data_IF_615977624030
#
_entry.id   IF_615977624030
#
_cell.length_a   1.000
_cell.length_b   1.000
_cell.length_c   1.000
_cell.angle_alpha   90.00
_cell.angle_beta   90.00
_cell.angle_gamma   90.00
#
_symmetry.space_group_name_H-M   'P 1'
#
loop_
_entity.id
_entity.type
_entity.pdbx_description
1 polymer ?
#
# COMPACT_ATOMS: atom_id res chain seq x y z
N UNK A 1 48.80 -17.30 -2.80
CA UNK A 1 49.83 -17.73 -3.84
C UNK A 1 49.44 -19.22 -3.67
N UNK A 2 49.27 -20.04 -4.86
CA UNK A 2 49.15 -21.38 -4.59
C UNK A 2 50.40 -21.99 -5.21
N UNK A 3 50.81 -22.73 -4.32
CA UNK A 3 51.88 -23.92 -4.23
C UNK A 3 51.03 -24.92 -4.56
N UNK A 4 51.91 -25.38 -6.40
CA UNK A 4 51.52 -26.77 -6.85
C UNK A 4 52.25 -27.10 -6.42
N UNK A 5 51.90 -27.94 -4.69
CA UNK A 5 52.34 -28.94 -3.95
C UNK A 5 51.85 -30.35 -4.43
N UNK A 6 53.07 -31.30 -5.82
CA UNK A 6 52.20 -32.04 -6.25
C UNK A 6 52.71 -33.52 -5.05
N UNK A 7 51.12 -33.82 -5.02
CA UNK A 7 50.35 -34.89 -4.12
C UNK A 7 51.05 -36.22 -4.46
N UNK A 8 51.58 -36.78 -3.39
CA UNK A 8 52.10 -38.18 -3.02
C UNK A 8 53.31 -38.94 -4.08
N UNK A 9 53.88 -37.97 -4.27
CA UNK A 9 54.98 -38.24 -5.38
C UNK A 9 55.93 -39.64 -4.68
N UNK A 10 56.51 -39.40 -3.56
CA UNK A 10 57.43 -40.80 -3.14
C UNK A 10 56.01 -41.57 -1.78
N UNK A 11 54.89 -41.21 -1.36
CA UNK A 11 53.98 -41.51 -0.55
C UNK A 11 53.14 -42.62 -1.41
N UNK A 12 52.58 -41.90 -2.45
CA UNK A 12 51.72 -42.52 -3.18
C UNK A 12 50.28 -41.99 -2.60
N UNK A 13 50.01 -41.36 -1.31
CA UNK A 13 48.82 -40.78 -1.04
C UNK A 13 48.56 -39.46 -1.38
N UNK A 14 46.68 -39.60 -2.21
CA UNK A 14 46.02 -38.12 -1.79
C UNK A 14 46.03 -37.28 -1.14
N UNK A 15 47.02 -36.76 -0.23
CA UNK A 15 47.38 -35.77 1.36
C UNK A 15 46.02 -34.58 0.52
N UNK A 16 45.70 -34.21 -0.20
CA UNK A 16 44.54 -32.72 -0.61
C UNK A 16 43.75 -33.83 -0.49
N UNK A 17 43.28 -34.77 -0.89
CA UNK A 17 41.97 -35.61 -0.64
C UNK A 17 41.63 -36.19 1.09
N UNK A 18 42.59 -36.14 1.54
CA UNK A 18 42.66 -36.96 3.45
C UNK A 18 42.40 -35.49 3.83
N UNK A 19 43.33 -33.98 3.78
CA UNK A 19 43.03 -33.09 4.30
C UNK A 19 41.93 -32.30 4.51
N UNK A 20 41.08 -33.21 2.95
CA UNK A 20 39.81 -32.29 2.43
C UNK A 20 38.75 -32.73 3.86
N UNK A 21 39.12 -34.47 3.58
CA UNK A 21 38.27 -35.37 4.61
C UNK A 21 38.46 -35.02 5.98
N UNK A 22 39.41 -35.09 6.34
CA UNK A 22 39.70 -34.56 8.13
C UNK A 22 38.91 -33.25 7.98
N UNK A 23 39.04 -32.53 7.21
CA UNK A 23 38.53 -30.76 7.26
C UNK A 23 37.04 -30.88 7.50
N UNK A 24 36.28 -32.03 6.66
CA UNK A 24 34.78 -32.06 6.76
C UNK A 24 34.33 -32.10 8.30
N UNK A 25 34.95 -33.31 8.62
CA UNK A 25 34.85 -34.16 9.99
C UNK A 25 34.79 -32.96 10.94
N UNK A 26 36.41 -32.34 10.75
CA UNK A 26 36.87 -31.06 12.10
C UNK A 26 35.64 -29.94 11.95
N UNK A 27 35.01 -29.72 10.90
CA UNK A 27 34.00 -28.93 10.65
C UNK A 27 32.91 -29.01 10.92
N UNK A 28 32.27 -30.35 11.10
CA UNK A 28 31.21 -30.89 12.37
C UNK A 28 30.55 -29.85 12.85
N UNK A 29 31.04 -29.27 14.11
CA UNK A 29 30.23 -28.30 14.61
C UNK A 29 29.84 -27.10 14.63
N UNK A 30 30.85 -26.53 13.21
CA UNK A 30 30.76 -25.92 12.53
C UNK A 30 29.11 -25.48 11.62
N UNK A 31 29.28 -26.61 10.88
CA UNK A 31 27.70 -27.18 10.09
C UNK A 31 26.76 -27.03 11.05
N UNK A 32 26.58 -27.95 12.27
CA UNK A 32 25.72 -27.91 13.41
C UNK A 32 25.30 -26.17 13.50
N UNK A 33 25.98 -25.22 13.90
CA UNK A 33 25.96 -24.10 14.40
C UNK A 33 25.24 -22.72 12.62
N UNK A 34 25.61 -23.61 11.82
CA UNK A 34 25.16 -23.00 10.52
C UNK A 34 23.61 -23.37 10.44
N UNK A 35 23.25 -24.79 10.65
CA UNK A 35 22.13 -25.41 10.57
C UNK A 35 21.45 -24.38 11.65
N UNK A 36 21.61 -24.41 13.12
CA UNK A 36 21.06 -23.75 14.22
C UNK A 36 20.63 -22.30 13.64
N UNK A 37 21.51 -21.08 12.90
CA UNK A 37 21.71 -20.44 12.41
C UNK A 37 20.41 -20.01 11.51
N UNK A 38 20.27 -20.93 10.39
CA UNK A 38 19.62 -20.88 9.35
C UNK A 38 18.21 -21.13 10.21
N UNK A 39 17.84 -21.66 10.87
CA UNK A 39 16.55 -22.57 11.81
C UNK A 39 15.88 -21.13 12.23
N UNK A 40 16.83 -20.75 13.01
CA UNK A 40 16.64 -19.46 13.95
C UNK A 40 16.29 -18.48 13.26
N UNK A 41 16.40 -18.43 12.16
CA UNK A 41 16.43 -16.96 11.12
C UNK A 41 15.05 -17.37 10.53
N UNK A 42 15.26 -18.63 10.02
CA UNK A 42 13.45 -18.43 9.66
C UNK A 42 12.51 -18.56 10.26
N UNK A 43 12.76 -18.92 12.01
CA UNK A 43 11.65 -18.58 13.04
C UNK A 43 11.62 -16.89 13.17
N UNK A 44 12.82 -16.19 13.18
CA UNK A 44 12.53 -14.78 13.32
C UNK A 44 11.96 -14.32 12.38
N UNK A 45 12.14 -14.48 10.49
CA UNK A 45 10.69 -14.44 10.19
C UNK A 45 9.75 -14.72 9.89
N UNK A 46 9.36 -15.44 10.96
CA UNK A 46 8.00 -16.07 10.72
C UNK A 46 7.89 -15.16 11.69
N UNK A 47 8.01 -15.27 13.29
CA UNK A 47 7.66 -14.00 14.19
C UNK A 47 7.40 -12.52 13.49
N UNK A 48 8.35 -12.22 12.43
CA UNK A 48 8.06 -11.14 12.22
C UNK A 48 6.88 -11.03 11.17
N UNK A 49 6.78 -12.23 10.39
CA UNK A 49 5.33 -11.91 9.57
C UNK A 49 4.06 -11.83 10.54
N UNK A 50 4.39 -12.47 11.62
CA UNK A 50 3.45 -12.80 12.56
C UNK A 50 3.02 -11.35 12.99
N UNK A 51 3.82 -10.58 13.67
CA UNK A 51 4.10 -9.27 14.07
C UNK A 51 3.35 -8.27 13.52
N UNK A 52 3.66 -8.29 12.20
CA UNK A 52 2.83 -7.55 11.27
C UNK A 52 1.14 -7.86 11.04
N UNK A 53 0.94 -9.36 10.89
CA UNK A 53 -0.41 -9.57 11.15
C UNK A 53 -0.94 -8.87 12.32
N UNK A 54 -0.47 -9.16 13.03
CA UNK A 54 -1.31 -8.67 14.48
C UNK A 54 -1.19 -7.28 14.70
N UNK A 55 -0.26 -6.09 14.39
CA UNK A 55 -0.04 -4.78 14.12
C UNK A 55 -1.63 -4.73 12.92
N UNK A 56 -1.50 -5.02 12.08
CA UNK A 56 -2.74 -4.77 11.67
C UNK A 56 -3.90 -5.03 12.15
N UNK A 57 -4.12 -6.12 12.81
CA UNK A 57 -5.47 -6.65 13.71
C UNK A 57 -5.53 -5.53 14.67
N UNK A 58 -4.59 -4.94 15.27
CA UNK A 58 -4.66 -4.28 16.28
C UNK A 58 -5.32 -2.86 15.71
N UNK A 59 -4.60 -2.11 14.46
CA UNK A 59 -5.28 -1.24 13.64
C UNK A 59 -6.51 -1.35 13.22
N UNK A 60 -7.33 -2.29 12.60
CA UNK A 60 -8.28 -2.92 12.64
C UNK A 60 -9.89 -2.69 13.75
N UNK A 61 -8.79 -3.64 14.53
CA UNK A 61 -9.89 -3.45 15.96
C UNK A 61 -10.02 -2.44 16.66
N UNK A 62 -9.11 -1.30 16.59
CA UNK A 62 -8.98 -0.20 17.19
C UNK A 62 -10.03 0.80 16.20
N UNK A 63 -9.85 0.63 14.82
CA UNK A 63 -10.95 1.33 13.62
C UNK A 63 -12.35 1.11 14.09
N UNK A 64 -13.18 -0.21 14.53
CA UNK A 64 -13.96 -0.47 14.78
C UNK A 64 -14.54 -0.24 15.95
N UNK A 65 -13.24 -0.07 16.87
CA UNK A 65 -14.09 0.38 18.44
C UNK A 65 -14.55 1.78 18.24
N UNK A 66 -13.90 2.28 17.41
CA UNK A 66 -14.18 4.24 17.26
C UNK A 66 -15.50 4.14 17.27
N UNK A 67 -16.35 4.87 18.25
CA UNK A 67 -17.84 5.41 17.73
C UNK A 67 -17.82 6.14 15.90
N UNK A 68 -16.91 6.75 15.52
CA UNK A 68 -17.11 7.04 14.33
C UNK A 68 -17.85 5.72 13.49
N UNK A 69 -16.82 4.64 13.28
CA UNK A 69 -17.04 3.53 12.38
C UNK A 69 -18.69 3.06 12.45
N UNK A 70 -19.24 3.56 13.20
CA UNK A 70 -20.47 3.09 13.54
C UNK A 70 -21.68 4.00 12.87
N UNK A 71 -21.01 5.57 12.71
CA UNK A 71 -21.91 6.41 12.11
C UNK A 71 -22.04 6.08 10.44
N UNK A 72 -22.15 5.00 9.82
CA UNK A 72 -21.82 4.75 8.78
C UNK A 72 -23.75 4.60 8.15
N UNK A 73 -23.90 5.84 7.05
CA UNK A 73 -24.91 6.10 6.50
C UNK A 73 -24.84 6.44 4.79
N UNK A 74 -25.79 6.12 4.69
CA UNK A 74 -25.68 5.67 2.79
C UNK A 74 -27.34 6.78 2.23
N UNK A 75 -26.64 7.24 0.88
CA UNK A 75 -27.17 8.10 0.65
C UNK A 75 -27.36 7.78 -0.86
N UNK A 76 -28.91 7.41 -1.02
CA UNK A 76 -28.90 6.72 -2.34
C UNK A 76 -29.81 7.95 -3.58
N UNK A 77 -30.02 7.89 -4.60
CA UNK A 77 -30.17 8.29 -6.03
C UNK A 77 -31.27 7.63 -6.44
N UNK A 78 -32.74 8.27 -6.81
CA UNK A 78 -33.41 7.95 -7.62
C UNK A 78 -32.72 8.36 -8.97
N UNK A 79 -32.03 9.20 -9.48
CA UNK A 79 -31.80 9.26 -11.05
C UNK A 79 -30.22 9.66 -11.23
N UNK A 80 -29.72 8.52 -12.04
CA UNK A 80 -27.98 8.28 -12.44
C UNK A 80 -27.30 9.80 -12.90
N UNK A 81 -27.98 10.61 -13.04
CA UNK A 81 -27.27 12.00 -13.11
C UNK A 81 -27.50 12.88 -11.63
N UNK A 82 -27.53 12.16 -10.70
CA UNK A 82 -27.62 12.63 -9.37
C UNK A 82 -26.58 11.72 -8.40
N UNK A 83 -25.69 11.81 -8.02
CA UNK A 83 -24.70 11.48 -6.65
C UNK A 83 -25.41 12.36 -5.94
N UNK A 84 -24.99 11.36 -4.51
CA UNK A 84 -25.39 11.93 -2.74
C UNK A 84 -24.07 11.52 -2.14
N UNK A 85 -23.41 11.95 -1.43
CA UNK A 85 -22.71 11.49 0.05
C UNK A 85 -22.72 11.75 0.63
N UNK A 86 -23.21 11.15 1.83
CA UNK A 86 -23.54 11.26 3.25
C UNK A 86 -21.91 10.92 4.35
N UNK A 87 -22.45 11.81 5.16
CA UNK A 87 -20.91 12.15 6.26
C UNK A 87 -21.41 11.12 7.82
N UNK A 88 -20.81 11.13 8.70
CA UNK A 88 -21.14 10.60 9.59
C UNK A 88 -22.39 11.58 10.55
N UNK A 89 -22.72 12.67 10.58
CA UNK A 89 -23.78 13.57 11.05
C UNK A 89 -24.92 13.25 10.20
N UNK A 90 -24.95 12.83 9.20
CA UNK A 90 -26.08 12.37 8.49
C UNK A 90 -26.70 11.73 9.51
N UNK A 91 -28.70 12.09 8.94
CA UNK A 91 -29.33 11.26 9.42
C UNK A 91 -30.66 10.68 8.35
N UNK A 92 -31.31 9.61 8.89
CA UNK A 92 -32.35 9.09 7.92
C UNK A 92 -33.28 10.12 7.76
N UNK A 93 -33.91 10.03 6.44
CA UNK A 93 -34.51 10.98 5.56
C UNK A 93 -34.66 10.66 3.95
N UNK A 94 -35.57 11.55 3.37
CA UNK A 94 -35.38 11.53 2.01
C UNK A 94 -36.12 12.81 1.87
N UNK A 95 -35.37 13.45 0.50
CA UNK A 95 -35.49 14.75 -0.08
C UNK A 95 -35.81 14.72 -1.46
N UNK A 96 -36.99 15.35 -1.92
CA UNK A 96 -37.29 14.71 -3.62
C UNK A 96 -36.78 16.51 -4.36
N UNK A 97 -36.28 16.66 -5.51
CA UNK A 97 -36.44 18.34 -5.33
C UNK A 97 -36.10 17.85 -7.85
N UNK A 98 -36.20 18.82 -8.07
CA UNK A 98 -35.72 18.88 -9.72
C UNK A 98 -34.45 19.24 -9.74
N UNK A 99 -34.07 19.54 -10.72
CA UNK A 99 -32.79 19.94 -11.21
C UNK A 99 -33.50 20.80 -12.51
N UNK A 100 -33.44 22.33 -12.02
CA UNK A 100 -33.46 23.32 -13.48
C UNK A 100 -32.16 23.77 -13.85
N UNK A 101 -31.11 24.33 -13.16
CA UNK A 101 -29.83 23.86 -14.14
C UNK A 101 -28.55 23.50 -13.70
N UNK A 102 -27.70 23.12 -14.27
CA UNK A 102 -26.00 22.88 -13.66
C UNK A 102 -24.94 24.04 -14.25
N UNK A 103 -24.52 24.22 -13.34
CA UNK A 103 -23.70 25.10 -13.28
C UNK A 103 -22.30 24.62 -14.47
N UNK A 104 -21.66 25.51 -15.08
CA UNK A 104 -21.59 24.97 -16.32
C UNK A 104 -20.31 26.32 -16.34
N UNK A 105 -19.11 26.26 -16.90
CA UNK A 105 -18.02 27.20 -17.49
C UNK A 105 -18.10 27.74 -18.02
N UNK A 106 -17.54 29.13 -18.35
CA UNK A 106 -17.86 30.02 -19.38
C UNK A 106 -16.86 29.75 -21.11
N UNK A 107 -17.55 29.43 -22.04
CA UNK A 107 -16.84 29.30 -23.19
C UNK A 107 -17.25 30.12 -24.26
N UNK A 108 -15.93 30.94 -24.59
CA UNK A 108 -15.67 31.99 -25.05
C UNK A 108 -14.65 31.90 -27.02
N UNK A 109 -14.65 32.35 -27.35
CA UNK A 109 -14.01 32.07 -28.90
C UNK A 109 -13.63 33.76 -29.69
N UNK A 110 -12.02 33.59 -29.74
CA UNK A 110 -11.53 34.70 -30.49
C UNK A 110 -12.45 34.94 -32.31
N UNK A 111 -12.53 36.34 -32.68
CA UNK A 111 -12.64 36.33 -34.38
C UNK A 111 -11.86 35.13 -34.62
N UNK A 112 -11.81 35.35 -36.30
CA UNK A 112 -11.16 34.90 -37.15
C UNK A 112 -9.76 35.35 -37.17
N UNK A 113 -8.78 34.62 -36.81
CA UNK A 113 -7.45 35.43 -36.97
C UNK A 113 -6.22 34.39 -38.02
N UNK A 114 -5.46 34.65 -38.71
CA UNK A 114 -4.32 34.73 -38.98
C UNK A 114 -3.20 34.19 -38.08
N UNK A 115 -2.38 33.22 -37.75
CA UNK A 115 -0.88 32.89 -37.34
C UNK A 115 -0.30 33.98 -37.75
N UNK A 116 -0.42 35.10 -37.40
CA UNK A 116 0.75 35.95 -38.18
C UNK A 116 1.37 37.09 -36.89
N UNK A 117 0.59 36.90 -35.81
CA UNK A 117 1.17 37.61 -34.41
C UNK A 117 0.09 38.51 -34.00
N UNK A 118 -0.67 38.95 -34.59
CA UNK A 118 -1.49 39.90 -34.63
C UNK A 118 -2.40 39.89 -33.19
N UNK A 119 -2.55 38.58 -32.73
CA UNK A 119 -3.34 38.49 -31.54
C UNK A 119 -2.80 39.50 -30.43
N UNK A 120 -1.78 39.32 -29.86
CA UNK A 120 -1.17 39.55 -28.95
C UNK A 120 -0.70 40.97 -28.76
N UNK A 121 0.02 41.10 -30.19
CA UNK A 121 0.72 42.55 -30.45
C UNK A 121 2.16 42.33 -30.05
N UNK A 122 2.83 43.62 -30.13
CA UNK A 122 4.29 43.86 -30.23
C UNK A 122 4.40 44.63 -29.17
N UNK A 123 5.12 44.54 -27.99
CA UNK A 123 5.46 43.57 -27.43
C UNK A 123 3.90 42.57 -27.03
N UNK A 124 4.16 40.99 -26.94
CA UNK A 124 3.18 40.11 -26.94
C UNK A 124 2.53 40.05 -25.44
N UNK A 125 1.48 40.84 -25.43
CA UNK A 125 0.75 40.79 -24.12
C UNK A 125 -0.84 40.44 -23.87
N UNK A 126 -1.55 39.58 -23.16
CA UNK A 126 -2.59 38.87 -22.94
C UNK A 126 -2.84 39.38 -21.62
N UNK A 127 -4.14 40.01 -20.83
CA UNK A 127 -5.04 40.11 -20.05
C UNK A 127 -5.97 39.15 -19.82
N UNK A 128 -6.51 38.89 -18.83
CA UNK A 128 -7.09 37.60 -18.61
C UNK A 128 -7.84 38.65 -17.02
N UNK A 129 -9.35 38.89 -17.42
CA UNK A 129 -9.75 39.53 -15.89
C UNK A 129 -11.01 38.22 -15.74
N UNK A 130 -10.59 37.72 -14.70
CA UNK A 130 -11.70 36.46 -14.05
C UNK A 130 -12.77 37.13 -13.44
N UNK A 131 -13.69 36.36 -13.14
CA UNK A 131 -15.13 36.79 -12.61
C UNK A 131 -14.90 37.34 -11.28
N UNK A 132 -13.89 37.30 -10.65
CA UNK A 132 -13.79 37.89 -9.21
C UNK A 132 -12.97 39.56 -9.20
N UNK A 133 -12.85 40.20 -10.80
CA UNK A 133 -12.43 40.63 -10.60
C UNK A 133 -10.78 40.93 -11.03
N UNK A 134 -10.26 39.72 -10.81
CA UNK A 134 -8.25 40.22 -10.83
C UNK A 134 -7.96 40.07 -12.67
N UNK A 135 -7.03 41.12 -12.42
CA UNK A 135 -6.45 40.85 -13.48
C UNK A 135 -5.36 40.19 -13.67
N UNK A 136 -5.26 39.30 -14.59
CA UNK A 136 -3.66 38.32 -14.97
C UNK A 136 -2.98 38.34 -16.03
N UNK A 137 -2.01 39.66 -16.00
CA UNK A 137 -1.50 39.80 -17.51
C UNK A 137 -0.42 38.83 -18.01
N UNK A 138 -0.14 38.02 -19.10
CA UNK A 138 0.51 37.37 -19.37
C UNK A 138 1.29 37.42 -20.47
N UNK A 139 2.89 37.55 -20.64
CA UNK A 139 3.65 37.65 -21.66
C UNK A 139 3.63 36.07 -22.41
N UNK A 140 3.23 36.22 -23.60
CA UNK A 140 3.99 35.24 -24.15
C UNK A 140 5.21 35.55 -24.98
N UNK A 141 6.32 34.62 -25.61
CA UNK A 141 7.25 34.50 -25.89
C UNK A 141 7.36 35.11 -27.07
N UNK A 142 6.26 34.81 -28.24
CA UNK A 142 5.82 35.54 -29.50
C UNK A 142 4.54 35.59 -29.57
N UNK A 143 4.21 36.73 -30.71
CA UNK A 143 2.49 36.66 -30.92
C UNK A 143 2.05 35.70 -31.73
N UNK A 144 2.57 33.83 -31.92
CA UNK A 144 2.09 33.19 -32.53
C UNK A 144 0.69 32.32 -31.40
N UNK A 145 0.16 32.07 -32.13
CA UNK A 145 -1.36 31.43 -31.87
C UNK A 145 -0.85 30.05 -30.89
N UNK A 146 0.40 29.26 -31.19
CA UNK A 146 0.97 28.42 -30.23
C UNK A 146 1.46 28.82 -28.83
N UNK A 147 1.86 30.06 -28.95
CA UNK A 147 3.20 30.49 -27.94
C UNK A 147 2.12 31.34 -27.31
N UNK A 148 0.83 31.69 -27.50
CA UNK A 148 -0.23 32.45 -27.21
C UNK A 148 -0.97 31.46 -25.76
N UNK A 149 -1.38 30.45 -26.76
CA UNK A 149 -2.16 29.58 -25.90
C UNK A 149 -1.28 28.65 -25.08
N UNK A 150 0.04 28.25 -25.19
CA UNK A 150 1.01 27.99 -24.40
C UNK A 150 1.08 28.76 -23.34
N UNK A 151 1.48 29.90 -23.27
CA UNK A 151 1.42 31.07 -21.98
C UNK A 151 0.35 31.01 -21.52
N UNK A 152 -1.32 31.18 -21.87
CA UNK A 152 -2.06 30.64 -21.54
C UNK A 152 -2.69 29.41 -20.62
N UNK A 153 -1.88 28.24 -20.93
CA UNK A 153 -2.14 27.29 -20.07
C UNK A 153 -1.60 27.08 -19.30
N UNK A 154 -0.20 27.63 -19.30
CA UNK A 154 1.08 27.47 -17.96
C UNK A 154 1.12 28.45 -16.95
N UNK A 155 0.52 29.79 -17.45
CA UNK A 155 0.29 30.28 -16.32
C UNK A 155 -0.56 29.85 -15.14
N UNK A 156 -0.07 30.60 -14.06
CA UNK A 156 -1.07 30.32 -12.66
C UNK A 156 -2.18 31.08 -12.54
N UNK A 157 -3.10 31.01 -12.00
CA UNK A 157 -4.45 31.93 -11.75
C UNK A 157 -5.13 32.85 -12.68
N UNK A 158 -4.41 32.24 -13.73
CA UNK A 158 -5.73 32.98 -15.08
C UNK A 158 -6.57 32.39 -14.94
N UNK A 159 -7.35 31.30 -14.21
CA UNK A 159 -8.63 30.86 -14.53
C UNK A 159 -9.64 30.62 -15.84
N UNK A 160 -8.53 30.55 -16.91
CA UNK A 160 -8.93 29.66 -18.19
C UNK A 160 -7.87 29.46 -18.77
N UNK A 161 -8.15 28.14 -19.50
CA UNK A 161 -7.46 27.48 -20.91
C UNK A 161 -7.89 27.91 -22.00
N UNK A 162 -6.53 27.90 -22.82
CA UNK A 162 -6.71 27.92 -24.32
C UNK A 162 -6.47 27.07 -25.25
N UNK A 163 -7.16 27.04 -26.34
CA UNK A 163 -7.00 25.80 -27.34
C UNK A 163 -7.29 26.29 -29.05
N UNK A 164 -6.19 26.35 -29.76
CA UNK A 164 -6.29 26.86 -31.08
C UNK A 164 -7.19 25.94 -32.21
N UNK A 165 -7.96 26.31 -32.45
CA UNK A 165 -9.03 25.36 -33.20
C UNK A 165 -8.99 25.94 -35.20
N UNK A 166 -8.27 25.40 -35.97
CA UNK A 166 -8.41 25.23 -37.74
C UNK A 166 -9.63 25.53 -37.84
N UNK A 167 -9.84 26.41 -38.63
CA UNK A 167 -11.69 26.83 -38.99
C UNK A 167 -11.71 26.74 -40.66
N UNK A 168 -10.62 26.85 -41.42
CA UNK A 168 -10.62 26.63 -42.73
C UNK A 168 -9.73 25.78 -42.98
N UNK A 169 -9.98 25.15 -44.66
CA UNK A 169 -9.24 24.27 -45.26
C UNK A 169 -8.41 25.07 -46.12
N UNK A 170 -7.05 24.62 -46.77
CA UNK A 170 -6.30 25.80 -47.82
C UNK A 170 -4.75 25.87 -47.09
N UNK A 171 -3.97 26.29 -48.12
CA UNK A 171 -2.53 26.91 -47.51
C UNK A 171 -2.30 28.17 -46.83
N UNK A 172 -3.61 29.00 -47.13
CA UNK A 172 -3.54 30.29 -45.65
C UNK A 172 -4.32 29.70 -44.61
N UNK A 173 -3.88 28.66 -43.41
CA UNK A 173 -5.18 28.09 -42.47
C UNK A 173 -5.70 29.86 -41.90
N UNK A 174 -6.95 29.89 -41.27
CA UNK A 174 -7.51 30.91 -40.45
C UNK A 174 -7.58 29.87 -38.98
N UNK A 175 -7.74 30.03 -38.01
CA UNK A 175 -7.95 29.82 -36.24
C UNK A 175 -8.78 30.42 -35.76
N UNK A 176 -9.43 29.92 -34.79
CA UNK A 176 -10.09 30.71 -33.32
C UNK A 176 -9.35 30.25 -32.45
N UNK A 177 -8.48 30.78 -31.78
CA UNK A 177 -8.40 30.27 -30.06
C UNK A 177 -9.61 30.59 -29.33
N UNK A 178 -10.11 29.01 -28.76
CA UNK A 178 -10.96 28.83 -27.65
C UNK A 178 -10.53 28.89 -26.40
N UNK A 179 -11.51 29.70 -25.63
CA UNK A 179 -10.90 30.04 -24.11
C UNK A 179 -12.12 29.28 -23.31
N UNK A 180 -11.65 28.51 -22.34
CA UNK A 180 -12.82 27.96 -21.64
C UNK A 180 -12.57 28.30 -19.92
N UNK A 181 -13.35 28.22 -19.25
CA UNK A 181 -13.03 29.10 -18.07
C UNK A 181 -12.76 27.48 -17.35
N UNK A 182 -11.99 27.98 -16.05
CA UNK A 182 -11.50 26.66 -15.15
C UNK A 182 -12.85 26.81 -13.89
N UNK A 183 -13.86 27.59 -14.12
CA UNK A 183 -14.77 27.96 -12.64
C UNK A 183 -16.17 27.72 -13.18
N UNK A 184 -16.73 27.23 -12.70
CA UNK A 184 -18.19 27.60 -13.07
C UNK A 184 -18.82 28.58 -12.11
N UNK A 185 -20.50 28.79 -12.71
CA UNK A 185 -21.51 29.41 -11.82
C UNK A 185 -21.02 30.96 -12.40
N UNK A 186 -22.09 31.91 -12.29
CA UNK A 186 -22.53 32.80 -13.18
C UNK A 186 -21.76 34.22 -12.97
N UNK A 187 -21.29 34.31 -11.65
CA UNK A 187 -19.95 35.65 -11.14
C UNK A 187 -18.82 35.00 -11.19
N UNK A 188 -18.65 34.08 -10.77
CA UNK A 188 -17.00 33.80 -10.50
C UNK A 188 -16.54 32.82 -11.81
N UNK A 189 -17.52 32.12 -12.45
CA UNK A 189 -17.12 31.68 -13.56
C UNK A 189 -16.98 32.52 -14.72
N UNK A 190 -17.44 33.33 -14.82
CA UNK A 190 -16.99 34.68 -16.11
C UNK A 190 -15.99 34.73 -16.04
N UNK A 191 -15.40 35.50 -17.10
CA UNK A 191 -14.11 36.03 -17.77
C UNK A 191 -13.94 37.02 -18.85
N UNK A 192 -13.07 37.74 -19.12
CA UNK A 192 -13.06 38.83 -20.62
C UNK A 192 -11.56 38.46 -20.85
N UNK A 193 -10.93 37.83 -22.22
CA UNK A 193 -10.08 38.28 -22.90
C UNK A 193 -9.43 39.24 -23.00
N UNK A 194 -8.28 39.89 -23.04
CA UNK A 194 -8.16 41.61 -23.59
C UNK A 194 -6.48 40.80 -24.11
N UNK A 195 -6.31 41.68 -24.97
CA UNK A 195 -5.27 42.31 -25.56
C UNK A 195 -4.47 43.44 -25.10
N UNK A 196 -3.75 43.95 -24.31
CA UNK A 196 -2.46 44.00 -23.61
C UNK A 196 -2.49 44.22 -21.86
N UNK A 197 -2.02 45.32 -21.29
CA UNK A 197 -1.54 44.83 -20.05
C UNK A 197 -3.03 45.05 -18.71
N UNK A 198 -2.90 45.10 -17.58
CA UNK A 198 -3.87 45.25 -17.09
C UNK A 198 -3.98 46.71 -16.73
N UNK A 199 -3.07 47.69 -16.66
CA UNK A 199 -3.25 48.97 -17.32
C UNK A 199 -4.64 49.45 -18.01
N UNK A 200 -4.23 48.78 -19.06
CA UNK A 200 -5.18 49.34 -20.35
C UNK A 200 -6.40 48.95 -20.10
N UNK A 201 -6.33 47.41 -19.65
CA UNK A 201 -7.92 47.33 -19.02
C UNK A 201 -8.62 48.02 -18.43
N UNK A 202 -7.81 48.16 -17.21
CA UNK A 202 -8.75 48.79 -16.30
C UNK A 202 -9.06 50.10 -16.69
N UNK A 203 -8.28 50.69 -17.32
CA UNK A 203 -8.82 52.43 -18.00
C UNK A 203 -9.12 52.08 -19.47
N UNK A 204 -9.71 50.77 -19.66
CA UNK A 204 -10.42 50.49 -20.74
C UNK A 204 -10.25 50.75 -22.16
N UNK A 205 -8.85 50.99 -22.31
CA UNK A 205 -7.94 51.18 -23.65
C UNK A 205 -7.75 49.68 -24.23
N UNK A 206 -8.07 48.64 -23.93
CA UNK A 206 -7.07 47.38 -24.02
C UNK A 206 -8.46 46.79 -24.79
N UNK A 207 -8.37 46.18 -26.27
CA UNK A 207 -8.91 45.24 -27.04
C UNK A 207 -9.61 44.23 -26.54
N UNK A 208 -10.95 43.98 -26.02
CA UNK A 208 -11.64 42.59 -25.57
C UNK A 208 -11.56 41.77 -26.88
N UNK A 209 -10.77 40.49 -27.02
CA UNK A 209 -10.62 39.54 -27.98
C UNK A 209 -11.65 38.34 -27.85
N UNK A 210 -11.99 37.88 -26.96
CA UNK A 210 -13.08 36.99 -26.94
C UNK A 210 -14.47 37.27 -27.38
N UNK A 211 -14.81 37.79 -28.57
CA UNK A 211 -15.76 38.45 -28.79
C UNK A 211 -17.11 37.81 -29.13
N UNK A 212 -16.69 36.26 -28.97
CA UNK A 212 -17.79 35.06 -29.62
C UNK A 212 -18.33 34.02 -28.48
N UNK A 213 -19.03 34.19 -28.11
CA UNK A 213 -20.01 33.19 -26.47
C UNK A 213 -20.29 32.03 -27.04
N UNK A 214 -19.85 31.19 -27.04
CA UNK A 214 -20.44 29.46 -27.54
C UNK A 214 -21.02 28.69 -25.99
N UNK A 215 -20.80 29.39 -24.88
CA UNK A 215 -21.41 29.02 -23.67
C UNK A 215 -21.28 30.60 -22.87
N UNK A 216 -22.32 30.53 -22.16
CA UNK A 216 -21.65 31.71 -20.92
C UNK A 216 -21.78 30.49 -19.37
N UNK A 217 -20.82 30.91 -18.37
CA UNK A 217 -20.97 30.55 -17.53
C UNK A 217 -22.28 30.99 -16.68
N UNK A 218 -22.81 29.78 -15.87
CA UNK A 218 -23.83 29.76 -14.97
C UNK A 218 -24.20 29.19 -13.56
N UNK A 219 -25.29 29.22 -13.01
CA UNK A 219 -25.11 28.88 -11.74
C UNK A 219 -26.16 27.84 -11.74
N UNK A 220 -25.46 26.58 -10.58
CA UNK A 220 -26.79 25.57 -10.74
C UNK A 220 -27.91 25.67 -9.69
N UNK A 221 -28.82 25.21 -10.81
CA UNK A 221 -30.34 25.62 -9.64
C UNK A 221 -31.38 23.98 -9.66
N UNK A 222 -31.60 23.95 -8.27
CA UNK A 222 -32.73 22.97 -7.89
C UNK A 222 -34.16 24.07 -7.76
N UNK A 223 -35.26 23.16 -7.73
CA UNK A 223 -36.24 23.35 -6.98
C UNK A 223 -36.47 22.30 -6.27
N UNK A 224 -37.24 23.03 -4.84
CA UNK A 224 -37.66 21.76 -3.75
C UNK A 224 -39.17 21.92 -3.61
N UNK A 225 -39.96 20.94 -3.68
CA UNK A 225 -41.13 20.90 -3.49
C UNK A 225 -41.84 21.68 -4.51
N UNK A 226 -41.53 21.37 -5.89
CA UNK A 226 -42.14 21.90 -7.35
C UNK A 226 -43.83 21.70 -6.98
N UNK A 227 -44.70 22.59 -7.43
CA UNK A 227 -46.36 22.64 -7.79
C UNK A 227 -46.57 22.83 -6.24
N UNK A 228 -45.78 23.30 -4.87
CA UNK A 228 -46.40 23.61 -3.59
C UNK A 228 -46.55 24.79 -3.85
N UNK A 229 -46.96 25.52 -2.38
CA UNK A 229 -47.01 27.10 -1.78
C UNK A 229 -45.62 26.67 -1.67
N UNK A 230 -44.69 25.80 -1.03
CA UNK A 230 -43.85 26.06 -0.18
C UNK A 230 -42.33 26.03 -0.93
N UNK A 231 -42.86 26.12 -2.79
CA UNK A 231 -41.50 25.82 -3.49
C UNK A 231 -40.63 26.64 -3.02
N UNK A 232 -39.26 26.35 -3.51
CA UNK A 232 -38.29 27.23 -2.97
C UNK A 232 -37.25 26.62 -4.10
N UNK A 233 -36.59 27.71 -4.75
CA UNK A 233 -35.68 27.47 -5.27
C UNK A 233 -33.89 28.11 -4.64
N UNK A 234 -33.02 26.71 -5.06
CA UNK A 234 -32.18 26.91 -4.14
C UNK A 234 -30.75 27.13 -5.76
N UNK A 235 -30.39 27.77 -5.31
CA UNK A 235 -29.04 28.28 -6.66
C UNK A 235 -27.61 28.92 -5.80
N UNK A 236 -26.68 28.15 -6.63
CA UNK A 236 -25.01 28.24 -6.03
C UNK A 236 -24.55 28.11 -7.19
N UNK A 237 -23.10 28.92 -7.49
CA UNK A 237 -22.03 28.73 -8.42
C UNK A 237 -21.65 27.28 -8.61
N UNK A 238 -21.68 26.10 -7.62
CA UNK A 238 -21.42 24.55 -8.33
C UNK A 238 -22.02 23.78 -8.45
N UNK A 239 -21.81 22.56 -8.57
CA UNK A 239 -22.89 21.62 -9.07
C UNK A 239 -22.83 20.90 -7.50
N UNK A 240 -22.15 21.20 -6.92
CA UNK A 240 -22.23 20.14 -5.29
C UNK A 240 -22.70 21.08 -4.97
N UNK A 241 -24.47 20.78 -4.35
CA UNK A 241 -25.02 21.17 -2.93
C UNK A 241 -24.73 20.95 -1.55
N UNK A 242 -23.69 21.38 -0.73
CA UNK A 242 -23.44 21.22 0.41
C UNK A 242 -24.19 21.16 1.34
N UNK A 243 -24.42 20.13 2.34
CA UNK A 243 -25.38 20.29 3.44
C UNK A 243 -27.09 20.56 2.59
N UNK A 244 -27.14 20.25 1.66
CA UNK A 244 -28.73 20.19 1.46
C UNK A 244 -29.55 19.24 2.34
N UNK A 245 -29.25 18.45 3.12
CA UNK A 245 -29.39 17.44 4.29
C UNK A 245 -28.25 17.76 4.76
N UNK A 246 -28.60 17.48 6.31
CA UNK A 246 -27.75 17.30 7.11
C UNK A 246 -27.20 16.21 6.98
N UNK A 247 -25.65 16.71 6.82
CA UNK A 247 -24.76 15.74 6.45
C UNK A 247 -24.39 14.97 5.51
N UNK A 248 -25.54 15.73 3.85
CA UNK A 248 -25.54 14.94 3.05
C UNK A 248 -25.17 16.49 1.97
N UNK A 249 -24.24 15.70 1.06
CA UNK A 249 -23.85 16.95 0.09
C UNK A 249 -24.38 16.16 -1.17
N UNK A 250 -24.91 16.87 -2.22
CA UNK A 250 -25.65 16.14 -3.85
C UNK A 250 -25.28 16.95 -4.40
N UNK A 251 -24.28 15.97 -5.61
CA UNK A 251 -23.90 16.52 -6.79
C UNK A 251 -24.79 16.48 -7.91
N UNK A 252 -24.80 17.50 -8.94
CA UNK A 252 -26.14 17.07 -10.09
C UNK A 252 -25.44 17.37 -11.45
N UNK A 253 -25.38 16.72 -12.38
CA UNK A 253 -24.61 16.52 -13.81
C UNK A 253 -25.59 16.60 -15.08
N UNK A 254 -26.80 16.82 -14.41
CA UNK A 254 -27.76 16.84 -15.97
C UNK A 254 -29.29 17.65 -15.08
N UNK A 255 -29.74 18.71 -15.96
CA UNK A 255 -31.40 19.12 -15.55
C UNK A 255 -31.96 17.96 -15.51
N UNK A 256 -32.97 17.78 -15.04
CA UNK A 256 -34.36 16.97 -15.15
C UNK A 256 -35.09 17.67 -16.01
N UNK A 257 -35.16 16.06 -17.06
CA UNK A 257 -36.12 16.60 -18.01
C UNK A 257 -37.69 16.91 -17.51
N UNK A 258 -38.45 17.93 -18.61
CA UNK A 258 -39.66 18.47 -18.02
C UNK A 258 -40.74 17.15 -18.05
N UNK A 259 -40.78 15.75 -18.29
CA UNK A 259 -41.65 14.66 -18.59
C UNK A 259 -40.98 13.69 -17.30
N UNK A 260 -39.47 14.00 -16.80
CA UNK A 260 -38.70 13.35 -15.64
C UNK A 260 -39.82 13.40 -14.44
N UNK A 261 -39.86 12.48 -13.20
CA UNK A 261 -39.67 12.52 -12.27
C UNK A 261 -39.15 13.24 -11.40
N UNK A 262 -39.50 14.06 -10.41
CA UNK A 262 -38.28 14.54 -9.18
C UNK A 262 -37.28 13.69 -8.95
N UNK A 263 -36.22 14.07 -8.97
CA UNK A 263 -34.82 12.93 -8.71
C UNK A 263 -35.15 13.48 -6.72
N UNK A 264 -34.94 12.04 -5.96
CA UNK A 264 -35.62 11.58 -4.82
C UNK A 264 -33.83 11.27 -4.49
N UNK A 265 -33.40 12.24 -3.35
CA UNK A 265 -32.39 11.60 -2.13
C UNK A 265 -32.72 10.86 -1.12
N UNK A 266 -32.83 9.25 -1.11
CA UNK A 266 -32.73 8.71 0.17
C UNK A 266 -32.12 8.53 1.38
N UNK A 267 -31.77 8.70 2.51
CA UNK A 267 -30.71 8.67 3.17
C UNK A 267 -31.21 7.44 4.37
N UNK A 268 -30.31 6.75 4.44
CA UNK A 268 -30.10 5.47 5.22
C UNK A 268 -29.34 4.86 5.72
N UNK A 269 -29.27 4.06 6.37
CA UNK A 269 -28.35 3.49 7.64
C UNK A 269 -27.49 2.22 6.95
N UNK A 270 -26.37 2.33 6.71
CA UNK A 270 -25.30 1.87 5.73
C UNK A 270 -24.97 0.64 6.33
N UNK A 271 -26.36 -1.07 6.70
CA UNK A 271 -26.32 -1.80 7.27
C UNK A 271 -24.71 -2.85 6.48
N UNK A 272 -24.91 -2.35 5.39
CA UNK A 272 -24.25 -3.13 4.70
C UNK A 272 -22.47 -3.25 5.41
N UNK A 273 -22.21 -1.85 5.19
CA UNK A 273 -21.15 -0.72 5.60
C UNK A 273 -20.89 -2.19 7.06
N UNK A 274 -21.87 -1.38 7.76
CA UNK A 274 -21.77 -2.26 9.33
C UNK A 274 -21.37 -3.59 9.42
N UNK A 275 -21.87 -4.29 8.65
CA UNK A 275 -21.59 -5.87 8.57
C UNK A 275 -20.15 -5.96 8.28
N UNK A 276 -19.79 -5.45 7.10
CA UNK A 276 -18.49 -5.20 6.24
C UNK A 276 -17.52 -4.94 7.67
N UNK A 277 -17.81 -4.22 8.27
CA UNK A 277 -16.81 -3.75 9.93
C UNK A 277 -16.85 -4.77 10.67
N UNK A 278 -17.74 -5.52 10.65
CA UNK A 278 -17.65 -7.05 11.59
C UNK A 278 -17.20 -7.95 11.20
N UNK A 279 -17.20 -8.08 9.28
CA UNK A 279 -16.96 -9.65 8.88
C UNK A 279 -15.37 -9.02 8.96
N UNK A 280 -15.02 -7.83 8.40
CA UNK A 280 -13.32 -7.33 8.91
C UNK A 280 -12.77 -7.83 9.48
N UNK A 281 -13.55 -7.30 10.97
CA UNK A 281 -12.73 -7.40 12.15
C UNK A 281 -12.87 -9.44 12.58
N UNK A 282 -13.56 -10.12 12.13
CA UNK A 282 -13.46 -11.37 12.55
C UNK A 282 -12.20 -12.23 11.38
N UNK A 283 -12.22 -11.82 9.83
CA UNK A 283 -11.60 -11.94 9.21
C UNK A 283 -10.05 -11.95 9.64
N UNK A 284 -9.72 -10.80 10.08
CA UNK A 284 -8.42 -10.00 10.47
C UNK A 284 -7.96 -11.20 11.49
N UNK A 285 -9.19 -11.33 12.33
CA UNK A 285 -8.14 -12.11 13.58
C UNK A 285 -8.12 -13.68 13.50
N UNK A 286 -8.81 -14.41 12.31
CA UNK A 286 -8.60 -15.64 11.74
C UNK A 286 -7.31 -15.23 10.64
N UNK A 287 -6.92 -14.42 10.03
CA UNK A 287 -5.86 -14.62 9.72
C UNK A 287 -4.62 -14.76 10.46
N UNK A 288 -4.53 -14.37 11.91
CA UNK A 288 -3.57 -14.05 13.16
C UNK A 288 -3.54 -15.89 13.16
N UNK A 289 -4.68 -16.03 13.69
CA UNK A 289 -5.35 -17.41 14.47
C UNK A 289 -4.55 -18.80 13.11
N UNK A 290 -4.91 -18.63 11.97
CA UNK A 290 -4.78 -19.73 10.95
C UNK A 290 -3.20 -19.18 10.85
N UNK A 291 -2.36 -18.05 10.94
CA UNK A 291 -0.63 -18.13 11.03
C UNK A 291 -0.38 -19.05 11.97
N UNK A 292 -0.81 -18.93 12.74
CA UNK A 292 -0.69 -19.37 14.92
C UNK A 292 -0.60 -20.85 14.14
N UNK A 293 -1.71 -21.45 13.89
CA UNK A 293 -2.23 -23.00 13.37
C UNK A 293 -1.29 -23.47 12.24
N UNK A 294 -0.96 -22.68 11.18
CA UNK A 294 -0.40 -23.35 10.19
C UNK A 294 0.91 -23.50 10.81
N UNK A 295 1.80 -22.45 11.12
CA UNK A 295 2.89 -22.76 11.58
C UNK A 295 3.15 -23.80 12.63
N UNK A 296 1.83 -24.07 13.84
CA UNK A 296 2.19 -24.80 14.85
C UNK A 296 2.31 -26.19 14.88
N UNK A 297 1.60 -26.57 13.01
CA UNK A 297 0.98 -27.83 13.18
C UNK A 297 2.41 -28.45 12.87
N UNK A 298 1.89 -29.79 13.37
CA UNK A 298 2.93 -30.72 13.24
C UNK A 298 2.63 -32.29 11.90
N UNK A 299 3.87 -32.10 10.74
CA UNK A 299 3.40 -32.63 9.62
C UNK A 299 3.95 -34.16 9.85
N UNK A 300 3.32 -35.23 9.60
CA UNK A 300 4.01 -36.70 9.41
C UNK A 300 4.09 -37.28 7.81
N UNK A 301 5.52 -37.59 7.52
CA UNK A 301 5.71 -37.76 5.60
C UNK A 301 6.31 -39.30 6.68
N UNK A 302 5.68 -40.34 5.61
CA UNK A 302 6.55 -41.57 5.04
C UNK A 302 7.73 -41.85 4.42
N UNK A 303 9.15 -41.66 4.83
CA UNK A 303 10.46 -41.65 3.48
C UNK A 303 10.27 -42.76 2.22
N UNK A 304 10.87 -42.78 1.72
CA UNK A 304 10.93 -43.69 0.84
C UNK A 304 11.54 -44.86 1.17
N UNK A 305 12.12 -44.65 2.38
CA UNK A 305 12.49 -46.23 3.08
C UNK A 305 11.17 -47.32 3.91
N UNK A 306 10.04 -46.65 4.49
CA UNK A 306 9.00 -47.12 4.86
C UNK A 306 9.31 -46.35 6.13
N UNK A 307 10.16 -45.46 6.81
CA UNK A 307 10.36 -44.77 7.86
C UNK A 307 9.43 -43.92 8.11
N UNK A 308 8.88 -43.51 9.15
CA UNK A 308 7.52 -42.36 9.77
C UNK A 308 9.05 -41.33 9.86
N UNK A 309 8.71 -39.74 9.46
CA UNK A 309 9.32 -39.05 9.72
C UNK A 309 8.08 -37.47 10.40
N UNK A 310 8.81 -37.28 11.46
CA UNK A 310 7.56 -35.98 12.14
C UNK A 310 7.96 -34.52 12.15
N UNK A 311 8.16 -33.72 11.92
CA UNK A 311 8.40 -32.40 11.42
C UNK A 311 7.57 -31.64 11.84
N UNK A 312 7.52 -30.69 13.08
CA UNK A 312 7.08 -29.28 13.72
C UNK A 312 7.53 -28.47 12.75
N UNK A 313 6.04 -27.77 12.66
CA UNK A 313 6.30 -26.63 12.21
C UNK A 313 6.78 -25.59 12.91
N UNK A 314 7.21 -24.56 12.54
CA UNK A 314 8.54 -23.25 13.57
C UNK A 314 7.91 -22.79 14.86
N UNK A 315 6.75 -22.86 14.88
CA UNK A 315 5.58 -22.41 15.97
C UNK A 315 5.60 -23.80 17.17
N UNK A 316 5.87 -24.54 16.79
CA UNK A 316 5.64 -25.83 17.07
C UNK A 316 6.47 -26.07 18.77
N UNK A 317 5.93 -25.68 20.12
CA UNK A 317 6.24 -25.67 21.34
C UNK A 317 6.53 -24.49 21.70
N UNK A 318 5.91 -23.17 20.66
CA UNK A 318 6.27 -21.82 21.34
C UNK A 318 5.18 -21.15 21.98
N UNK A 319 6.11 -21.23 23.79
CA UNK A 319 4.70 -20.71 24.71
C UNK A 319 4.64 -19.06 24.20
N UNK A 320 4.87 -18.05 23.96
CA UNK A 320 4.65 -16.97 23.71
C UNK A 320 3.89 -16.96 22.57
N UNK A 321 3.92 -17.73 21.18
CA UNK A 321 2.93 -18.26 20.71
C UNK A 321 1.70 -18.26 21.13
N UNK A 322 1.66 -19.70 21.66
CA UNK A 322 0.55 -20.31 22.37
C UNK A 322 -0.71 -18.87 23.44
N UNK A 323 0.47 -18.44 23.48
CA UNK A 323 -0.21 -17.52 25.02
C UNK A 323 -0.89 -16.62 24.19
N UNK A 324 -0.15 -15.85 22.66
CA UNK A 324 -0.80 -14.49 22.01
C UNK A 324 -2.50 -15.60 21.55
N UNK A 325 -2.20 -16.43 20.94
CA UNK A 325 -3.12 -17.42 20.54
C UNK A 325 -4.55 -17.29 21.76
N UNK A 326 -4.42 -17.56 22.96
CA UNK A 326 -5.28 -17.77 24.03
C UNK A 326 -5.94 -16.88 23.90
N UNK A 327 -4.72 -15.44 24.47
CA UNK A 327 -5.05 -14.02 24.98
C UNK A 327 -5.84 -13.48 23.86
N UNK A 328 -5.84 -13.49 22.50
CA UNK A 328 -6.74 -13.37 21.00
C UNK A 328 -8.36 -14.24 21.21
N UNK A 329 -8.12 -15.31 21.39
CA UNK A 329 -9.36 -16.47 21.56
C UNK A 329 -9.87 -15.63 22.94
N UNK A 330 -9.71 -15.42 24.11
CA UNK A 330 -10.62 -15.27 25.08
C UNK A 330 -10.94 -13.51 24.70
N UNK A 331 -10.27 -12.48 24.08
CA UNK A 331 -10.31 -10.82 23.55
C UNK A 331 -11.58 -11.24 23.28
N UNK A 332 -11.70 -12.15 22.01
CA UNK A 332 -12.72 -12.08 20.62
C UNK A 332 -14.31 -13.07 21.49
N UNK A 333 -13.89 -13.72 22.60
CA UNK A 333 -14.93 -14.96 22.84
C UNK A 333 -16.10 -14.56 24.22
N UNK A 334 -14.99 -13.56 24.98
CA UNK A 334 -15.80 -12.89 26.54
C UNK A 334 -16.98 -12.58 25.71
N UNK A 335 -17.88 -12.60 27.38
CA UNK A 335 -19.20 -11.67 27.04
C UNK A 335 -18.93 -10.10 27.48
N UNK A 336 -18.93 -9.14 26.59
CA UNK A 336 -19.14 -7.59 26.84
C UNK A 336 -20.46 -7.05 27.29
N UNK A 337 -20.50 -6.65 28.70
CA UNK A 337 -21.63 -6.18 29.79
C UNK A 337 -22.36 -7.20 29.97
N UNK A 338 -22.27 -8.33 30.20
CA UNK A 338 -23.28 -9.64 29.94
C UNK A 338 -23.48 -10.12 28.90
N UNK A 339 -23.57 -9.43 28.00
CA UNK A 339 -23.54 -10.17 26.53
C UNK A 339 -22.68 -10.92 25.81
N UNK A 340 -23.01 -12.07 25.25
CA UNK A 340 -22.45 -12.75 24.31
C UNK A 340 -22.29 -12.10 23.08
N UNK A 341 -20.83 -11.98 22.22
CA UNK A 341 -20.26 -11.91 21.28
C UNK A 341 -21.37 -12.15 19.94
N UNK A 342 -22.16 -13.62 20.24
CA UNK A 342 -23.11 -14.28 19.44
C UNK A 342 -24.27 -13.12 19.00
N UNK A 343 -24.78 -12.29 20.13
CA UNK A 343 -25.45 -11.01 20.10
C UNK A 343 -25.32 -10.13 18.53
N UNK A 344 -24.07 -9.82 18.15
CA UNK A 344 -23.28 -9.28 17.15
C UNK A 344 -22.95 -9.68 15.90
N UNK A 345 -23.42 -11.61 16.13
CA UNK A 345 -23.12 -12.21 14.88
C UNK A 345 -21.74 -12.67 15.29
N UNK A 346 -21.18 -12.90 16.20
CA UNK A 346 -19.43 -13.41 16.33
C UNK A 346 -19.36 -14.67 16.83
N UNK A 347 -19.11 -15.92 16.59
CA UNK A 347 -18.82 -17.50 16.92
C UNK A 347 -17.91 -17.61 16.81
N UNK A 348 -17.31 -18.67 17.95
CA UNK A 348 -16.48 -19.65 18.32
C UNK A 348 -16.55 -20.74 17.39
N UNK A 349 -15.99 -21.22 16.43
CA UNK A 349 -16.13 -23.26 16.29
C UNK A 349 -15.14 -23.62 16.82
N UNK A 350 -15.53 -24.87 17.01
CA UNK A 350 -14.87 -26.34 17.17
C UNK A 350 -13.30 -25.92 17.12
N UNK A 351 -13.34 -25.66 15.51
CA UNK A 351 -11.61 -26.10 15.23
C UNK A 351 -10.76 -24.59 15.91
N UNK A 352 -11.29 -23.64 16.80
CA UNK A 352 -10.77 -22.09 17.46
C UNK A 352 -10.98 -21.36 16.43
N UNK A 353 -11.67 -21.71 15.44
CA UNK A 353 -11.64 -19.92 14.72
C UNK A 353 -13.04 -19.25 15.08
N UNK A 354 -12.98 -18.15 14.23
CA UNK A 354 -14.15 -17.20 14.66
C UNK A 354 -15.27 -17.40 13.09
N UNK A 355 -16.64 -17.13 13.34
CA UNK A 355 -17.21 -16.73 12.39
C UNK A 355 -18.28 -15.25 12.61
N UNK A 356 -18.45 -14.89 12.08
CA UNK A 356 -19.50 -13.55 11.51
C UNK A 356 -20.60 -13.73 10.49
N UNK A 357 -21.87 -14.29 11.63
CA UNK A 357 -23.05 -14.29 11.36
C UNK A 357 -23.63 -13.19 10.74
N UNK A 358 -24.03 -13.03 9.08
CA UNK A 358 -24.30 -11.36 9.04
C UNK A 358 -25.61 -11.90 9.07
N UNK A 359 -26.82 -12.90 8.81
CA UNK A 359 -28.26 -12.85 8.95
C UNK A 359 -28.43 -12.62 10.46
N UNK A 360 -27.96 -12.79 11.76
CA UNK A 360 -27.96 -13.04 13.12
C UNK A 360 -27.47 -10.99 13.21
N UNK A 361 -26.20 -10.27 12.91
CA UNK A 361 -26.30 -9.54 13.07
C UNK A 361 -27.05 -8.33 12.64
N UNK A 362 -27.67 -8.36 11.20
CA UNK A 362 -29.29 -7.84 10.58
C UNK A 362 -29.75 -7.54 11.48
N UNK A 363 -30.56 -9.35 11.70
CA UNK A 363 -31.68 -8.87 12.40
C UNK A 363 -31.77 -8.26 14.15
N UNK A 364 -30.15 -8.78 15.12
CA UNK A 364 -30.06 -7.95 16.21
C UNK A 364 -29.93 -6.43 16.19
N UNK A 365 -29.08 -5.89 14.88
CA UNK A 365 -29.15 -4.38 14.76
C UNK A 365 -30.03 -3.60 14.24
N UNK A 366 -31.14 -4.50 14.07
CA UNK A 366 -32.40 -3.91 13.65
C UNK A 366 -33.49 -3.45 14.76
N UNK A 367 -32.87 -5.14 15.50
CA UNK A 367 -34.37 -4.69 17.32
C UNK A 367 -33.58 -4.01 18.17
N UNK A 368 -32.14 -3.88 18.19
CA UNK A 368 -31.32 -2.93 19.19
C UNK A 368 -30.12 -2.88 18.46
N UNK A 369 -29.77 -1.58 17.32
CA UNK A 369 -28.71 -0.80 16.93
C UNK A 369 -27.57 -0.28 18.40
N UNK A 370 -27.65 0.05 19.26
CA UNK A 370 -27.04 0.54 20.66
C UNK A 370 -26.45 -0.91 21.15
N UNK A 371 -26.85 -1.90 21.27
CA UNK A 371 -26.70 -3.15 22.05
C UNK A 371 -25.39 -3.48 20.80
N UNK A 372 -25.61 -3.78 19.92
CA UNK A 372 -25.11 -4.47 18.74
C UNK A 372 -23.68 -3.66 18.76
N UNK A 373 -23.66 -2.51 18.71
CA UNK A 373 -22.60 -1.30 18.45
C UNK A 373 -21.67 -1.74 19.90
N UNK A 374 -22.51 -1.77 21.26
CA UNK A 374 -21.40 -2.01 22.35
C UNK A 374 -21.16 -3.12 22.35
N UNK A 375 -21.64 -4.16 22.46
CA UNK A 375 -20.67 -5.64 22.25
C UNK A 375 -19.77 -5.96 21.18
N UNK A 376 -20.05 -4.97 19.74
CA UNK A 376 -18.94 -5.29 18.78
C UNK A 376 -17.74 -4.35 19.03
N UNK A 377 -18.03 -3.34 19.19
CA UNK A 377 -17.06 -1.92 19.85
C UNK A 377 -16.07 -2.76 20.96
N UNK A 378 -16.74 -3.43 22.04
CA UNK A 378 -16.03 -3.67 23.07
C UNK A 378 -15.21 -5.14 22.74
N UNK A 379 -16.24 -5.78 21.76
CA UNK A 379 -14.63 -7.18 21.38
C UNK A 379 -14.04 -6.52 20.88
N UNK A 380 -14.01 -5.63 19.97
CA UNK A 380 -13.02 -4.77 18.98
C UNK A 380 -12.10 -4.38 19.62
N UNK A 381 -12.13 -3.15 20.75
CA UNK A 381 -11.16 -2.84 22.10
C UNK A 381 -10.54 -3.53 22.33
N UNK A 382 -11.03 -4.75 23.56
CA UNK A 382 -10.02 -5.80 23.69
C UNK A 382 -9.20 -6.51 22.61
N UNK A 383 -9.60 -6.83 21.33
CA UNK A 383 -8.85 -7.21 20.78
C UNK A 383 -7.72 -6.43 20.33
N UNK A 384 -8.11 -4.98 20.11
CA UNK A 384 -7.36 -4.02 19.55
C UNK A 384 -6.29 -3.95 20.92
N UNK A 385 -6.49 -3.70 22.43
CA UNK A 385 -5.66 -3.87 22.93
C UNK A 385 -4.76 -5.25 23.83
N UNK A 386 -5.00 -6.78 23.38
CA UNK A 386 -4.28 -7.76 23.12
C UNK A 386 -3.30 -7.64 21.95
N UNK A 387 -3.56 -6.89 20.80
CA UNK A 387 -3.32 -6.91 19.68
C UNK A 387 -1.96 -6.19 19.29
N UNK A 388 -2.09 -5.07 20.22
CA UNK A 388 -1.14 -3.68 20.48
C UNK A 388 -0.11 -4.17 21.52
N UNK A 389 -0.60 -4.77 22.39
CA UNK A 389 0.29 -4.99 23.51
C UNK A 389 1.47 -6.63 23.24
N UNK A 390 0.70 -6.59 22.17
CA UNK A 390 1.67 -8.23 21.49
C UNK A 390 2.50 -7.36 20.61
N UNK A 391 1.92 -6.70 20.06
CA UNK A 391 3.06 -6.59 18.19
C UNK A 391 3.68 -5.00 18.86
N UNK A 392 3.47 -4.09 19.94
CA UNK A 392 3.79 -2.45 19.54
C UNK A 392 5.80 -3.00 19.70
N UNK A 393 6.17 -1.70 18.99
CA UNK A 393 7.41 -1.98 18.51
C UNK A 393 8.40 -1.97 19.18
N UNK A 394 8.24 -1.16 20.44
CA UNK A 394 9.28 -1.36 22.02
C UNK A 394 8.90 -2.52 22.86
N UNK A 395 7.55 -2.44 23.14
CA UNK A 395 7.63 -3.45 24.66
C UNK A 395 6.51 -4.28 24.21
N UNK A 396 5.97 -4.59 23.23
CA UNK A 396 5.68 -5.90 22.15
C UNK A 396 6.19 -7.30 22.95
N UNK A 397 5.23 -7.74 23.49
CA UNK A 397 6.11 -9.08 23.62
C UNK A 397 6.45 -10.15 22.42
N UNK A 398 5.88 -9.94 21.13
CA UNK A 398 6.39 -10.90 20.32
C UNK A 398 7.46 -10.05 19.65
N UNK A 399 7.69 -8.58 19.89
CA UNK A 399 8.73 -7.34 20.03
C UNK A 399 9.96 -8.13 20.03
N UNK A 400 9.90 -8.24 21.65
CA UNK A 400 10.84 -8.60 22.34
C UNK A 400 11.41 -10.02 22.27
N UNK A 401 10.32 -10.68 21.99
CA UNK A 401 11.08 -12.23 21.44
C UNK A 401 12.06 -12.21 19.88
N UNK A 402 11.40 -11.54 18.71
CA UNK A 402 12.24 -11.47 17.70
C UNK A 402 13.60 -11.09 18.01
N UNK A 403 13.77 -9.97 18.58
CA UNK A 403 14.76 -9.06 18.94
C UNK A 403 16.14 -10.73 19.88
N UNK A 404 15.20 -11.19 20.86
CA UNK A 404 16.11 -11.88 21.65
C UNK A 404 16.53 -12.92 20.08
N UNK A 405 15.55 -13.66 19.63
CA UNK A 405 15.74 -14.57 18.57
C UNK A 405 16.88 -13.77 17.68
N UNK A 406 16.94 -13.25 16.86
CA UNK A 406 17.93 -12.02 16.40
C UNK A 406 18.92 -12.10 17.39
N UNK A 407 19.27 -11.60 18.50
CA UNK A 407 20.45 -11.91 19.44
C UNK A 407 21.44 -12.96 19.20
N UNK A 408 20.02 -14.45 19.34
CA UNK A 408 21.13 -15.57 19.47
C UNK A 408 21.62 -15.72 18.03
N UNK A 409 20.95 -15.26 16.51
CA UNK A 409 21.45 -15.58 15.40
C UNK A 409 22.48 -14.76 15.09
N UNK A 410 22.87 -13.68 16.05
CA UNK A 410 24.08 -12.82 15.45
C UNK A 410 25.37 -13.14 16.52
N UNK A 411 25.08 -13.98 17.99
CA UNK A 411 26.00 -14.68 18.52
C UNK A 411 26.25 -16.15 17.56
N UNK A 412 25.84 -16.74 17.27
CA UNK A 412 26.03 -17.84 16.18
C UNK A 412 26.74 -17.70 15.31
N UNK A 413 26.01 -16.85 14.82
CA UNK A 413 27.26 -15.51 13.72
C UNK A 413 28.70 -15.58 13.80
N UNK A 414 28.81 -14.56 15.16
CA UNK A 414 30.05 -14.84 15.86
C UNK A 414 30.89 -16.18 16.00
N UNK A 415 30.32 -17.15 16.38
CA UNK A 415 30.77 -18.40 16.46
C UNK A 415 31.27 -18.83 15.35
N UNK A 416 30.12 -18.77 14.42
CA UNK A 416 30.78 -19.46 13.17
C UNK A 416 31.62 -18.84 12.42
N UNK A 417 32.40 -17.27 12.06
CA UNK A 417 33.29 -16.84 11.97
C UNK A 417 34.64 -17.25 12.85
N UNK A 418 34.22 -17.71 14.18
CA UNK A 418 35.49 -17.66 15.23
C UNK A 418 35.88 -19.30 14.95
N UNK A 419 35.18 -20.59 14.11
CA UNK A 419 35.09 -21.45 13.29
C UNK A 419 35.88 -21.44 12.44
N UNK A 420 35.83 -20.48 11.56
CA UNK A 420 36.27 -20.66 10.33
C UNK A 420 37.78 -20.06 10.23
N UNK A 421 38.07 -19.40 11.13
CA UNK A 421 39.63 -18.91 11.13
C UNK A 421 40.10 -19.97 12.26
N UNK A 422 39.16 -20.73 12.76
CA UNK A 422 40.24 -22.03 14.11
C UNK A 422 40.15 -23.32 12.48
N UNK A 423 39.14 -23.93 11.94
CA UNK A 423 39.35 -24.30 10.45
C UNK A 423 40.61 -24.09 9.95
N UNK A 424 40.87 -22.71 9.29
CA UNK A 424 41.85 -22.64 8.55
C UNK A 424 43.14 -23.03 8.95
N UNK A 425 43.39 -22.11 10.42
CA UNK A 425 44.48 -22.99 11.16
C UNK A 425 44.91 -24.10 11.00
N UNK A 426 43.88 -24.65 11.56
CA UNK A 426 43.68 -26.30 11.67
C UNK A 426 44.37 -27.27 9.95
N UNK A 427 43.63 -26.20 9.09
CA UNK A 427 44.15 -27.08 7.61
C UNK A 427 45.79 -27.12 7.18
N UNK A 428 45.88 -25.46 7.66
CA UNK A 428 47.56 -25.08 7.56
C UNK A 428 48.43 -26.10 8.19
N UNK A 429 48.13 -26.55 9.75
CA UNK A 429 48.39 -27.20 10.60
C UNK A 429 48.67 -28.63 9.22
N UNK A 430 47.55 -29.07 9.49
CA UNK A 430 47.54 -30.24 8.20
C UNK A 430 48.15 -30.62 6.99
N UNK A 431 48.44 -29.38 6.52
CA UNK A 431 48.85 -29.49 5.08
C UNK A 431 51.05 -29.96 5.58
N UNK A 432 51.48 -28.40 6.81
CA UNK A 432 52.66 -28.66 7.21
C UNK A 432 52.84 -29.83 7.43
N UNK A 433 52.22 -30.80 8.07
CA UNK A 433 52.42 -32.25 8.56
C UNK A 433 52.33 -32.99 7.33
N UNK A 434 51.66 -32.91 6.67
CA UNK A 434 51.68 -33.81 5.51
C UNK A 434 52.74 -33.73 4.71
N UNK A 435 53.13 -32.41 4.18
CA UNK A 435 54.51 -32.22 3.86
C UNK A 435 55.81 -32.46 4.29
N UNK A 436 55.83 -32.55 5.34
CA UNK A 436 57.43 -32.70 6.00
C UNK A 436 56.97 -34.46 6.41
N UNK A 437 55.64 -35.36 6.12
CA UNK A 437 55.76 -36.55 6.52
C UNK A 437 56.87 -37.03 4.65
N UNK A 438 55.99 -36.27 3.70
CA UNK A 438 56.85 -36.69 2.17
C UNK A 438 58.02 -36.42 2.15
N UNK A 439 58.65 -34.91 2.95
CA UNK A 439 59.83 -35.05 2.26
C UNK A 439 60.73 -35.96 3.55
N UNK A 440 60.00 -36.72 4.81
CA UNK A 440 60.77 -37.39 5.52
C UNK A 440 60.89 -38.46 4.67
N UNK A 441 59.65 -39.34 4.36
CA UNK A 441 59.20 -40.32 3.53
C UNK A 441 60.45 -40.52 2.16
N UNK A 442 60.68 -39.00 1.28
CA UNK A 442 61.72 -38.66 0.46
C UNK A 442 62.84 -38.66 0.73
N UNK A 443 63.45 -38.79 1.98
CA UNK A 443 64.58 -39.05 2.57
C UNK A 443 64.89 -40.55 2.92
N UNK A 444 63.78 -41.27 3.55
CA UNK A 444 64.21 -42.85 3.92
C UNK A 444 64.31 -43.70 2.45
N UNK A 445 63.61 -43.18 1.45
CA UNK A 445 63.44 -43.52 -0.37
C UNK A 445 64.99 -43.23 -0.28
N UNK A 446 65.77 -42.46 -0.61
CA UNK A 446 67.41 -42.03 -0.98
C UNK A 446 67.70 -42.66 -0.09
N UNK A 447 67.89 -42.89 1.24
CA UNK A 447 68.51 -43.60 2.53
C UNK A 447 68.38 -45.02 1.93
N UNK A 448 67.43 -45.63 1.62
CA UNK A 448 66.58 -47.22 1.26
C UNK A 448 67.89 -47.29 -0.01
N UNK A 449 67.79 -46.60 -1.28
CA UNK A 449 68.22 -46.85 -2.48
C UNK A 449 69.45 -46.84 -1.87
N UNK A 450 70.47 -45.75 -1.48
CA UNK A 450 72.08 -46.07 -1.56
C UNK A 450 72.30 -47.41 -0.45
N UNK A 451 71.35 -47.86 0.72
CA UNK A 451 71.75 -48.82 1.11
C UNK A 451 71.33 -50.57 0.34
N UNK A 452 70.68 -49.73 -1.04
CA UNK A 452 70.10 -51.53 -1.58
C UNK A 452 72.07 -50.89 -2.82
N UNK A 453 72.48 -49.52 -3.24
CA UNK A 453 73.31 -49.51 -3.89
C UNK A 453 74.30 -50.06 -3.49
N UNK A 454 75.13 -49.48 -1.73
CA UNK A 454 76.19 -50.45 -0.89
C UNK A 454 75.62 -51.96 -0.71
N UNK A 455 74.99 -52.60 -0.65
CA UNK A 455 74.87 -54.17 -0.96
C UNK A 455 74.80 -54.45 -1.93
N UNK A 456 74.27 -53.98 -3.20
CA UNK A 456 74.53 -54.47 -4.50
C UNK A 456 75.93 -54.55 -5.08
N UNK A 457 76.69 -53.46 -4.79
CA UNK A 457 78.33 -53.17 -4.80
C UNK A 457 79.39 -54.11 -3.82
N UNK A 458 78.67 -54.22 -2.24
CA UNK A 458 79.39 -55.56 -1.69
C UNK A 458 79.20 -56.65 -2.34
N UNK A 459 77.98 -57.16 -2.87
CA UNK A 459 77.43 -58.30 -3.30
C UNK A 459 78.87 -58.38 -4.84
N UNK A 460 79.00 -57.75 -5.60
CA UNK A 460 79.86 -57.12 -6.57
C UNK A 460 81.32 -57.72 -6.61
N UNK A 461 81.77 -57.39 -5.11
CA UNK A 461 82.87 -57.00 -4.70
C UNK A 461 83.39 -58.80 -4.04
N UNK A 462 82.47 -59.33 -3.64
CA UNK A 462 82.25 -60.85 -3.34
C UNK A 462 82.28 -61.74 -4.19
N UNK A 463 82.33 -61.16 -5.59
CA UNK A 463 82.27 -61.92 -6.92
C UNK A 463 83.20 -62.10 -7.77
N UNK A 464 84.26 -61.33 -7.56
CA UNK A 464 85.68 -61.29 -7.93
C UNK A 464 86.23 -61.86 -7.18
#
# INVERSE_FOLDING_TARGET
MATLGIDGLVSGLDTTTLINQLMQIEAGPQTQLKAKQSTTKSFVSALQSLNVRVASLAEMAAKVAKPESWQAWKATSSSTSVTASASGSAQAGSLSFTVDSVASTQVTLTDVVADDGALAGIPPQITVRTGAGALVTIQPTSGSLADVTKALNDAADVGVKATVVRVTNGETPLYRIQFTGTTTGETDGAFEVFRGDAAAVEVGTATRIDTATVRASSDAQLTLWKGTDAQQVYTQPSNTFTGLMTGVDVTVSKVTAADEAPTTITVAQDTDALKKLGSDLVNSLNVVLSEIASRSAVTTTTNSDGTTSVKGGLFTGETAVRAIQQQLSEAASYPVDGFSPSVAGITLKKDGTFTFDEAAFTKAFADDPAKVQTVLAGVAERVAEVATDVSDKYEGSLTLKIQGQEGLVKDMGTRIEDWDRRLAVRKEGLQRTYAALEVTMSNLTSQSNWLAGQLETLNANWSS
#
